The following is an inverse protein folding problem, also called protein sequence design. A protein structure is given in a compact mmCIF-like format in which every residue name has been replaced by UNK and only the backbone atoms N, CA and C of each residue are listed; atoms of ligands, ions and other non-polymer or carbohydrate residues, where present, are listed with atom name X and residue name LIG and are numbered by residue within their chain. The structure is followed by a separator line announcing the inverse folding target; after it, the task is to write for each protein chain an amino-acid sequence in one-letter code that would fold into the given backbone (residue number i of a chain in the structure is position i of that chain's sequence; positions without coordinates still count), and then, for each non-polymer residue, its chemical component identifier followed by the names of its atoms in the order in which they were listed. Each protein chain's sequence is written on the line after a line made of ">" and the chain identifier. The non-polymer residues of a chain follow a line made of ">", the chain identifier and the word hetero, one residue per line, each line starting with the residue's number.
data_IF_122880014747
#
_entry.id   IF_122880014747
#
_cell.length_a   1.000
_cell.length_b   1.000
_cell.length_c   1.000
_cell.angle_alpha   90.00
_cell.angle_beta   90.00
_cell.angle_gamma   90.00
#
_symmetry.space_group_name_H-M   'P 1'
#
loop_
_entity.id
_entity.type
_entity.pdbx_description
1 polymer ?
#
# COMPACT_ATOMS: atom_id res chain seq x y z
N UNK A 1 -22.09 -11.41 -1.77
CA UNK A 1 -21.01 -10.53 -1.28
C UNK A 1 -19.90 -10.53 -1.57
N UNK A 2 -19.43 -12.22 -1.45
CA UNK A 2 -17.45 -11.62 -1.89
C UNK A 2 -17.20 -11.07 -2.63
N UNK A 3 -17.63 -10.97 -4.13
CA UNK A 3 -17.20 -10.27 -5.30
C UNK A 3 -17.36 -8.93 -5.20
N UNK A 4 -18.41 -8.08 -4.12
CA UNK A 4 -18.38 -6.71 -3.81
C UNK A 4 -16.78 -6.32 -2.99
N UNK A 5 -16.91 -7.42 -1.93
CA UNK A 5 -16.07 -6.65 -1.33
C UNK A 5 -14.60 -6.83 -2.07
N UNK A 6 -14.22 -8.11 -2.60
CA UNK A 6 -13.45 -7.94 -3.92
C UNK A 6 -12.92 -6.78 -4.40
N UNK A 7 -14.13 -6.84 -5.33
CA UNK A 7 -13.68 -5.32 -5.92
C UNK A 7 -13.83 -3.95 -5.47
N UNK A 8 -14.44 -3.74 -4.14
CA UNK A 8 -13.97 -2.99 -3.36
C UNK A 8 -12.56 -2.92 -3.18
N UNK A 9 -11.91 -4.09 -2.57
CA UNK A 9 -10.04 -4.22 -2.49
C UNK A 9 -9.37 -3.67 -3.25
N UNK A 10 -9.49 -4.25 -4.51
CA UNK A 10 -8.66 -3.56 -5.84
C UNK A 10 -9.16 -2.20 -5.86
N UNK A 11 -10.20 -1.54 -6.01
CA UNK A 11 -10.20 0.04 -6.00
C UNK A 11 -10.02 0.39 -5.09
N UNK A 12 -9.33 0.18 -3.88
CA UNK A 12 -8.94 0.54 -2.95
C UNK A 12 -7.55 0.87 -3.06
N UNK A 13 -6.89 -0.36 -3.25
CA UNK A 13 -5.37 -0.56 -3.93
C UNK A 13 -4.97 0.28 -4.79
N UNK A 14 -5.75 -0.01 -6.28
CA UNK A 14 -5.46 1.03 -7.33
C UNK A 14 -5.71 2.46 -6.79
N UNK A 15 -6.35 2.86 -6.15
CA UNK A 15 -6.49 4.31 -5.55
C UNK A 15 -5.38 4.86 -4.44
N UNK A 16 -4.78 3.59 -3.60
CA UNK A 16 -3.54 3.83 -2.75
C UNK A 16 -2.61 3.63 -4.03
N UNK A 17 -2.33 3.07 -4.91
CA UNK A 17 -1.26 2.90 -5.95
C UNK A 17 -0.95 3.96 -6.91
N UNK A 18 -1.50 4.09 -8.00
CA UNK A 18 -2.19 4.92 -8.63
C UNK A 18 -2.98 5.52 -8.57
N UNK A 19 -2.62 7.30 -8.78
CA UNK A 19 -2.28 7.88 -10.65
C UNK A 19 -3.46 7.77 -11.11
N UNK A 20 -4.81 7.42 -11.19
CA UNK A 20 -5.76 7.76 -12.36
C UNK A 20 -6.86 8.76 -11.98
N UNK A 21 -6.38 9.93 -12.40
CA UNK A 21 -6.38 11.55 -11.81
C UNK A 21 -5.91 12.12 -10.57
N UNK A 22 -5.03 11.12 -9.93
CA UNK A 22 -4.69 12.19 -8.77
C UNK A 22 -3.38 11.30 -8.44
N UNK A 23 -2.60 12.01 -7.45
CA UNK A 23 -1.44 11.27 -7.15
C UNK A 23 -1.99 10.02 -5.41
N UNK A 24 -1.27 8.90 -6.05
CA UNK A 24 -1.77 8.15 -4.93
C UNK A 24 -0.64 8.36 -3.72
N UNK A 25 -1.03 7.14 -2.42
CA UNK A 25 -0.27 7.14 -1.47
C UNK A 25 1.66 7.09 -1.97
N UNK A 26 1.60 5.95 -2.70
CA UNK A 26 3.09 5.50 -3.09
C UNK A 26 3.91 6.64 -3.70
N UNK A 27 5.00 6.88 -3.28
CA UNK A 27 6.29 7.63 -3.67
C UNK A 27 7.09 6.65 -4.39
N UNK A 28 7.42 6.90 -6.03
CA UNK A 28 8.26 6.18 -6.79
C UNK A 28 9.70 6.79 -6.31
N UNK A 29 9.60 7.45 -5.90
CA UNK A 29 11.35 8.03 -5.55
C UNK A 29 11.75 7.30 -4.58
N UNK A 30 11.23 7.84 -3.31
CA UNK A 30 11.66 7.37 -2.01
C UNK A 30 11.19 5.99 -2.03
N UNK A 31 9.76 5.06 -2.47
CA UNK A 31 9.66 3.60 -2.43
C UNK A 31 9.44 3.83 -1.18
N UNK A 32 8.28 4.55 -0.36
CA UNK A 32 7.27 4.59 0.75
C UNK A 32 6.26 5.26 0.33
N UNK A 33 5.36 4.69 1.24
CA UNK A 33 3.64 5.37 1.38
C UNK A 33 3.62 6.77 2.10
N UNK A 34 3.35 7.46 1.82
CA UNK A 34 3.04 9.17 2.43
C UNK A 34 2.07 9.46 2.74
N UNK A 35 1.37 10.39 3.63
CA UNK A 35 -0.03 11.29 3.71
C UNK A 35 0.45 11.98 2.45
N UNK A 36 -0.56 12.73 2.19
CA UNK A 36 -0.94 14.05 1.72
C UNK A 36 -2.09 15.04 3.03
N UNK A 37 -1.55 16.39 2.57
CA UNK A 37 -2.16 17.57 3.36
C UNK A 37 -2.32 17.93 1.74
N UNK A 38 -3.79 18.12 2.29
CA UNK A 38 -4.83 19.16 1.18
C UNK A 38 -4.87 20.12 1.57
N UNK A 39 -4.59 21.33 0.99
CA UNK A 39 -4.66 22.85 1.09
C UNK A 39 -6.22 23.40 0.35
N UNK A 40 -6.70 24.36 1.01
CA UNK A 40 -7.72 25.01 0.44
C UNK A 40 -7.42 25.42 -0.97
N UNK A 41 -6.13 25.58 -1.32
CA UNK A 41 -6.33 26.40 -2.90
C UNK A 41 -6.69 24.81 -3.73
N UNK A 42 -7.05 23.59 -3.31
CA UNK A 42 -6.96 22.24 -3.78
C UNK A 42 -6.01 22.04 -4.36
N UNK A 43 -4.64 22.28 -3.90
CA UNK A 43 -2.90 21.56 -4.05
C UNK A 43 -2.87 20.76 -2.76
N UNK A 44 -2.34 19.39 -3.00
CA UNK A 44 -1.68 18.22 -2.16
C UNK A 44 -0.52 18.12 -2.15
N UNK A 45 0.05 18.28 -1.12
CA UNK A 45 1.60 18.42 -0.94
C UNK A 45 2.26 16.91 0.01
N UNK A 46 2.74 15.91 -0.35
CA UNK A 46 3.37 14.49 0.53
C UNK A 46 3.84 15.31 1.49
N UNK A 47 3.51 14.51 2.71
CA UNK A 47 4.05 14.77 4.69
C UNK A 47 4.82 13.35 4.03
N UNK A 48 6.54 14.11 3.69
CA UNK A 48 7.27 13.54 3.75
C UNK A 48 7.66 12.55 5.28
N UNK A 49 7.12 12.11 5.76
CA UNK A 49 7.55 11.49 7.16
C UNK A 49 7.39 9.91 7.19
N UNK A 50 9.01 9.68 7.61
CA UNK A 50 8.35 8.00 7.14
C UNK A 50 7.99 7.47 8.71
N UNK A 51 6.66 7.23 8.79
CA UNK A 51 6.10 6.52 9.77
C UNK A 51 5.61 5.16 9.78
N UNK A 52 5.18 4.70 11.11
CA UNK A 52 4.58 3.29 10.80
C UNK A 52 3.35 3.35 9.82
N UNK A 53 2.52 4.54 9.63
CA UNK A 53 1.41 4.88 9.14
C UNK A 53 1.78 4.48 7.47
N UNK A 54 3.35 4.73 6.91
CA UNK A 54 3.46 4.09 5.69
C UNK A 54 4.15 2.99 5.26
N UNK A 55 3.63 2.31 7.03
CA UNK A 55 3.76 0.43 6.23
C UNK A 55 2.45 0.25 6.59
N UNK A 56 1.53 0.65 6.96
CA UNK A 56 -0.03 -0.15 7.37
C UNK A 56 0.02 -0.75 5.95
N UNK A 57 0.21 -0.28 4.41
CA UNK A 57 0.06 -1.10 3.50
C UNK A 57 0.06 -2.45 3.83
N UNK A 58 1.15 -2.78 4.47
CA UNK A 58 1.74 -4.24 4.34
C UNK A 58 0.83 -4.90 5.20
N UNK A 59 0.05 -4.84 5.77
CA UNK A 59 -1.11 -5.55 7.01
C UNK A 59 -2.22 -5.60 5.67
N UNK A 60 -2.40 -4.94 5.04
CA UNK A 60 -3.57 -4.89 3.88
C UNK A 60 -3.49 -6.06 2.70
N UNK A 61 -3.31 -7.56 2.95
CA UNK A 61 -3.48 -8.65 2.54
C UNK A 61 -4.57 -9.47 2.61
N UNK A 62 -4.81 -10.22 1.69
CA UNK A 62 -5.96 -10.91 0.93
C UNK A 62 -5.44 -12.63 0.48
N UNK A 63 -5.28 -13.29 1.12
CA UNK A 63 -5.65 -14.99 0.54
C UNK A 63 -6.62 -15.45 0.00
N UNK A 64 -6.49 -16.05 -1.16
CA UNK A 64 -7.79 -16.69 -1.74
C UNK A 64 -7.78 -17.66 -2.05
N UNK A 65 -8.25 -18.88 -1.48
CA UNK A 65 -8.06 -20.17 -2.05
C UNK A 65 -8.97 -20.55 -3.56
N UNK A 66 -8.20 -21.47 -4.42
CA UNK A 66 -8.79 -21.80 -5.64
C UNK A 66 -10.11 -22.36 -5.23
N UNK A 67 -9.91 -23.43 -4.66
CA UNK A 67 -10.85 -24.58 -4.48
C UNK A 67 -11.95 -23.84 -3.59
N UNK A 68 -11.79 -22.79 -2.75
CA UNK A 68 -12.78 -22.33 -2.17
C UNK A 68 -13.81 -21.27 -2.77
N UNK A 69 -12.49 -20.72 -3.73
CA UNK A 69 -13.09 -19.46 -5.07
C UNK A 69 -14.29 -20.78 -6.03
N UNK A 70 -13.50 -21.49 -6.11
CA UNK A 70 -13.88 -22.28 -7.71
C UNK A 70 -15.84 -23.14 -7.47
N UNK A 71 -15.30 -22.95 -5.79
CA UNK A 71 -17.02 -23.30 -5.27
C UNK A 71 -17.63 -22.46 -4.94
N UNK A 72 -17.60 -20.94 -5.30
CA UNK A 72 -18.46 -19.74 -5.40
C UNK A 72 -18.49 -19.59 -7.18
N UNK A 73 -19.04 -20.27 -7.59
CA UNK A 73 -19.16 -19.73 -9.05
C UNK A 73 -19.68 -18.54 -9.60
N UNK A 74 -20.38 -17.88 -8.96
CA UNK A 74 -20.43 -16.34 -9.00
C UNK A 74 -19.62 -15.41 -8.74
N UNK A 75 -18.68 -15.65 -7.46
CA UNK A 75 -18.19 -15.27 -7.73
C UNK A 75 -16.79 -15.14 -8.29
N UNK A 76 -16.16 -16.46 -8.78
CA UNK A 76 -15.61 -16.98 -9.57
C UNK A 76 -15.26 -16.43 -11.13
N UNK A 77 -16.44 -16.41 -11.48
CA UNK A 77 -16.88 -15.71 -13.00
C UNK A 77 -16.36 -14.32 -12.93
N UNK A 78 -17.06 -13.38 -11.65
CA UNK A 78 -16.53 -12.26 -11.72
C UNK A 78 -15.10 -11.57 -11.85
N UNK A 79 -14.25 -12.48 -10.78
CA UNK A 79 -13.40 -12.26 -10.31
C UNK A 79 -12.35 -12.65 -12.03
N UNK A 80 -12.70 -13.70 -12.35
CA UNK A 80 -11.94 -14.16 -13.63
C UNK A 80 -12.21 -12.88 -15.10
N UNK A 81 -13.37 -11.92 -14.59
CA UNK A 81 -14.24 -11.13 -15.85
C UNK A 81 -12.91 -9.88 -15.40
N UNK A 82 -13.01 -9.39 -14.10
CA UNK A 82 -12.35 -8.69 -13.89
C UNK A 82 -10.82 -8.79 -14.09
N UNK A 83 -9.92 -10.02 -13.52
CA UNK A 83 -8.69 -10.53 -14.26
C UNK A 83 -8.89 -10.17 -15.80
N UNK A 84 -9.46 -10.25 -16.48
CA UNK A 84 -9.20 -10.42 -18.37
C UNK A 84 -9.80 -8.78 -18.59
N UNK A 85 -11.07 -7.78 -18.18
CA UNK A 85 -11.48 -6.81 -18.72
C UNK A 85 -10.43 -5.66 -18.43
N UNK A 86 -9.88 -5.97 -16.54
CA UNK A 86 -8.95 -4.59 -16.05
C UNK A 86 -7.80 -5.32 -15.74
N UNK A 87 -7.17 -4.99 -16.78
CA UNK A 87 -6.03 -5.99 -15.75
C UNK A 87 -4.66 -4.61 -15.91
N UNK A 88 -4.93 -3.49 -16.25
CA UNK A 88 -4.86 -2.33 -14.90
C UNK A 88 -4.68 -2.19 -13.89
N UNK A 89 -5.87 -2.68 -12.80
CA UNK A 89 -6.35 -3.08 -11.83
C UNK A 89 -5.46 -3.94 -11.32
N UNK A 90 -4.87 -4.95 -12.21
CA UNK A 90 -4.66 -6.76 -11.71
C UNK A 90 -3.63 -6.44 -11.47
N UNK A 91 -2.94 -5.42 -12.34
CA UNK A 91 -1.37 -5.03 -12.39
C UNK A 91 -0.86 -4.18 -11.18
N UNK A 92 -1.70 -3.40 -10.38
CA UNK A 92 -1.39 -3.41 -9.26
C UNK A 92 -1.45 -3.95 -7.83
N UNK A 93 -2.38 -5.06 -8.07
CA UNK A 93 -2.17 -5.98 -6.99
C UNK A 93 -1.41 -6.46 -7.18
N UNK A 94 -1.05 -7.49 -6.44
CA UNK A 94 0.23 -8.47 -6.47
C UNK A 94 -0.29 -9.63 -5.99
N UNK A 95 -0.74 -10.25 -7.22
CA UNK A 95 -1.48 -11.34 -7.76
C UNK A 95 -0.41 -12.66 -8.01
N UNK A 96 0.24 -13.16 -7.13
CA UNK A 96 1.50 -14.35 -7.23
C UNK A 96 0.53 -15.02 -7.41
N UNK A 97 0.62 -15.49 -8.84
CA UNK A 97 0.41 -16.68 -9.61
C UNK A 97 1.33 -17.72 -10.01
N UNK A 98 1.93 -18.40 -8.45
CA UNK A 98 2.74 -19.86 -8.72
C UNK A 98 2.23 -20.97 -8.63
N UNK A 99 2.94 -21.61 -9.86
CA UNK A 99 3.24 -23.06 -10.42
C UNK A 99 2.83 -23.88 -9.78
N UNK A 100 2.61 -24.85 -10.49
CA UNK A 100 3.21 -26.48 -9.99
C UNK A 100 3.48 -26.85 -8.71
N UNK A 101 3.73 -26.12 -7.18
CA UNK A 101 3.48 -26.96 -5.98
C UNK A 101 2.45 -27.01 -5.58
N UNK A 102 1.61 -27.36 -4.26
CA UNK A 102 1.36 -27.69 -3.40
C UNK A 102 0.50 -26.29 -2.69
N UNK A 103 1.42 -25.22 -2.98
CA UNK A 103 1.22 -23.60 -3.06
C UNK A 103 0.22 -23.07 -4.00
N UNK A 104 0.38 -23.53 -5.26
CA UNK A 104 -0.62 -23.22 -6.59
C UNK A 104 -1.55 -22.60 -6.53
N UNK A 105 -2.67 -23.72 -4.79
CA UNK A 105 -3.92 -23.36 -5.52
C UNK A 105 -4.11 -21.76 -4.52
N UNK A 106 -3.38 -20.89 -4.19
CA UNK A 106 -3.52 -19.64 -3.25
C UNK A 106 -3.17 -18.45 -4.47
N UNK A 107 -4.06 -17.53 -3.81
CA UNK A 107 -3.95 -15.97 -4.49
C UNK A 107 -3.50 -15.40 -3.99
N UNK A 108 -2.53 -14.67 -3.30
CA UNK A 108 -1.96 -13.42 -2.91
C UNK A 108 -2.85 -12.06 -3.35
N UNK A 109 -3.86 -11.12 -2.52
CA UNK A 109 -3.86 -10.20 -2.56
C UNK A 109 -3.20 -8.82 -1.49
N UNK A 110 -2.54 -8.25 -2.00
CA UNK A 110 -1.81 -7.19 -0.96
C UNK A 110 -2.07 -5.50 -1.89
N UNK A 111 -1.98 -4.54 -1.32
CA UNK A 111 -1.70 -3.53 -1.43
C UNK A 111 0.08 -3.27 -1.99
N UNK A 112 0.27 -3.07 -1.37
CA UNK A 112 2.06 -3.22 -2.11
C UNK A 112 2.19 -4.57 -3.33
N UNK A 113 2.86 -4.20 -4.05
CA UNK A 113 3.29 -5.06 -5.41
C UNK A 113 4.73 -5.69 -4.71
N UNK A 114 5.30 -6.71 -5.14
CA UNK A 114 6.00 -7.30 -4.88
C UNK A 114 7.51 -6.66 -4.87
N UNK A 115 8.04 -6.14 -5.91
CA UNK A 115 8.53 -4.52 -6.26
C UNK A 115 8.49 -3.47 -4.76
N UNK A 116 7.40 -2.76 -4.44
CA UNK A 116 7.35 -1.82 -3.43
C UNK A 116 7.47 -2.85 -1.80
N UNK A 117 6.92 -4.17 -1.94
CA UNK A 117 7.17 -4.71 -0.91
C UNK A 117 8.52 -5.12 -0.23
N UNK A 118 9.92 -5.52 -1.38
CA UNK A 118 11.03 -5.46 -1.01
C UNK A 118 11.47 -3.90 -0.82
N UNK A 119 10.89 -2.55 -1.18
CA UNK A 119 11.77 -1.37 -0.75
C UNK A 119 11.22 -1.00 0.44
N UNK A 120 9.69 -1.27 1.07
CA UNK A 120 9.51 -1.24 1.96
C UNK A 120 10.04 -2.27 3.26
N UNK A 121 10.71 -3.16 2.88
CA UNK A 121 11.28 -4.16 3.68
C UNK A 121 12.63 -3.67 4.31
N UNK A 122 13.29 -3.03 2.94
CA UNK A 122 14.31 -2.07 2.87
C UNK A 122 14.58 -1.14 4.27
N UNK A 123 13.47 -0.54 4.17
CA UNK A 123 13.52 0.54 4.97
C UNK A 123 13.14 0.12 6.97
N UNK A 124 12.31 -1.34 6.62
CA UNK A 124 11.38 -1.81 7.91
C UNK A 124 12.84 -2.28 8.57
N UNK A 125 13.74 -3.27 7.90
CA UNK A 125 14.82 -3.90 8.65
C UNK A 125 15.85 -3.29 8.70
N UNK A 126 16.17 -2.01 8.49
CA UNK A 126 17.15 -0.82 8.75
C UNK A 126 17.39 -0.55 9.68
N UNK A 127 18.71 -0.43 10.77
CA UNK A 127 18.64 -0.45 12.23
C UNK A 127 18.68 1.66 11.94
N UNK A 128 19.06 1.77 11.41
CA UNK A 128 19.17 3.13 11.49
C UNK A 128 17.73 4.44 10.58
N UNK A 129 16.57 3.27 10.48
CA UNK A 129 15.62 3.62 10.66
C UNK A 129 14.35 3.16 11.12
N UNK A 130 13.83 1.55 10.78
CA UNK A 130 12.36 1.24 11.66
C UNK A 130 12.96 0.20 12.55
N UNK A 131 13.50 -0.62 12.12
CA UNK A 131 14.12 -1.40 12.92
C UNK A 131 15.29 -1.33 14.18
N UNK A 132 14.66 -1.78 15.72
CA UNK A 132 15.79 -1.30 17.12
C UNK A 132 15.73 -2.49 17.72
N UNK A 133 16.78 -2.81 18.76
CA UNK A 133 16.99 -3.69 19.83
C UNK A 133 15.60 -4.21 20.34
N UNK A 134 14.77 -3.40 20.36
CA UNK A 134 13.00 -3.18 21.04
C UNK A 134 12.08 -3.83 20.13
N UNK A 135 12.32 -3.84 18.75
CA UNK A 135 11.10 -4.17 17.56
C UNK A 135 11.08 -2.93 16.66
N UNK A 136 10.55 -2.78 16.61
CA UNK A 136 9.98 -1.71 14.83
C UNK A 136 9.47 -0.41 15.58
N UNK A 137 10.10 0.70 15.14
CA UNK A 137 10.12 2.04 15.96
C UNK A 137 8.31 2.48 15.00
N UNK A 138 7.95 3.59 15.60
CA UNK A 138 6.61 4.20 15.44
C UNK A 138 7.00 5.04 14.24
N UNK A 139 8.16 5.57 14.79
CA UNK A 139 8.90 6.73 13.55
C UNK A 139 10.28 6.09 13.61
N UNK A 140 10.75 6.24 12.06
CA UNK A 140 12.40 6.07 11.94
C UNK A 140 13.18 6.88 12.12
N UNK A 141 14.32 6.50 12.55
CA UNK A 141 15.29 7.15 13.18
C UNK A 141 15.83 8.06 12.12
N UNK A 142 16.21 7.96 10.87
CA UNK A 142 16.33 9.09 10.11
C UNK A 142 15.48 10.67 10.53
N UNK A 143 14.70 10.38 11.21
CA UNK A 143 14.12 11.80 11.97
C UNK A 143 14.36 12.22 12.79
N UNK A 144 15.50 11.52 13.70
CA UNK A 144 16.17 11.61 14.76
C UNK A 144 16.81 13.27 15.04
N UNK A 145 17.61 13.51 13.90
CA UNK A 145 18.93 14.41 13.72
C UNK A 145 18.10 15.67 12.85
N UNK A 146 16.94 16.35 13.35
CA UNK A 146 16.73 17.45 12.62
C UNK A 146 15.49 17.92 13.34
N UNK A 147 16.08 19.49 13.54
CA UNK A 147 14.83 20.54 13.97
C UNK A 147 13.22 20.91 13.01
N UNK A 148 13.54 19.63 11.87
CA UNK A 148 12.52 19.53 10.97
C UNK A 148 11.47 19.50 11.71
N UNK A 149 10.65 18.88 12.16
CA UNK A 149 9.84 18.28 12.84
C UNK A 149 9.26 19.13 13.90
N UNK A 150 9.93 20.63 14.36
CA UNK A 150 8.95 21.78 14.89
C UNK A 150 8.64 22.87 13.81
N UNK A 151 9.15 23.02 12.28
CA UNK A 151 8.75 23.09 11.14
C UNK A 151 7.68 22.74 10.27
N UNK A 152 7.47 21.24 10.70
CA UNK A 152 6.18 20.72 10.31
C UNK A 152 5.00 21.11 10.71
N UNK A 153 5.37 20.91 12.28
CA UNK A 153 3.89 21.54 13.26
C UNK A 153 3.92 22.74 13.42
N UNK A 154 4.79 23.85 12.95
CA UNK A 154 4.43 25.62 12.74
C UNK A 154 3.99 25.40 11.24
N UNK A 155 4.67 24.64 10.37
CA UNK A 155 3.92 24.83 8.97
C UNK A 155 2.03 24.40 9.19
N UNK A 156 1.61 23.19 9.64
CA UNK A 156 0.81 22.70 10.19
C UNK A 156 -0.20 23.83 10.70
N UNK A 157 0.10 24.23 12.31
CA UNK A 157 -0.20 25.59 12.58
C UNK A 157 -0.49 26.92 11.77
N UNK A 158 0.56 27.35 10.83
CA UNK A 158 0.66 28.30 9.91
C UNK A 158 -0.77 28.14 8.62
N UNK A 159 -0.85 27.00 8.52
CA UNK A 159 -1.90 26.61 7.28
C UNK A 159 -3.64 26.85 7.92
N UNK A 160 -3.68 26.47 9.16
CA UNK A 160 -4.79 27.27 9.69
C UNK A 160 -5.02 28.20 9.83
N UNK A 161 -4.73 29.24 9.71
CA UNK A 161 -5.14 30.85 9.55
C UNK A 161 -5.14 31.53 8.70
#
# INVERSE_FOLDING_TARGET
>A
MASKYFEHFILIVDAINASGQGRGLWDEEDGFYYDYIRKDDGTSTPLKVRSLVGLTPLFAVLVLVREEVRSLPGFYKRAQWLIKNRPDLVARVAMLKEGHTALSDKMLLSVPTEKQLLRLLDYLLDEEEFLSPYGIRSLSKAHEVREKVSDLIKTLINAKR
#
